data_IF_985625937774
#
_entry.id   IF_985625937774
#
_cell.length_a   1.000
_cell.length_b   1.000
_cell.length_c   1.000
_cell.angle_alpha   90.00
_cell.angle_beta   90.00
_cell.angle_gamma   90.00
#
_symmetry.space_group_name_H-M   'P 1'
#
loop_
_entity.id
_entity.type
_entity.pdbx_description
1 polymer ?
#
# COMPACT_ATOMS: atom_id res chain seq x y z
N UNK A 1 -7.04 5.21 -11.21
CA UNK A 1 -7.77 4.18 -11.07
C UNK A 1 -7.44 2.89 -9.82
N UNK A 2 -8.27 2.31 -9.49
CA UNK A 2 -7.48 1.20 -8.87
C UNK A 2 -6.39 0.08 -9.22
N UNK A 3 -6.59 0.07 -10.53
CA UNK A 3 -5.22 -0.56 -11.43
C UNK A 3 -4.11 0.01 -11.09
N UNK A 4 -4.37 1.62 -11.34
CA UNK A 4 -2.80 2.48 -11.22
C UNK A 4 -2.30 2.32 -10.36
N UNK A 5 -2.94 2.38 -9.30
CA UNK A 5 -2.56 2.14 -7.71
C UNK A 5 -1.65 1.10 -7.50
N UNK A 6 -2.47 -0.18 -7.80
CA UNK A 6 -1.66 -1.39 -7.72
C UNK A 6 -0.43 -1.67 -8.36
N UNK A 7 -0.77 -0.91 -9.25
CA UNK A 7 0.37 -0.88 -10.65
C UNK A 7 2.18 0.20 -9.91
N UNK A 8 1.30 1.23 -9.36
CA UNK A 8 2.22 2.00 -8.48
C UNK A 8 2.97 1.06 -7.44
N UNK A 9 2.41 0.79 -6.53
CA UNK A 9 2.65 -0.20 -4.91
C UNK A 9 3.48 -1.32 -5.89
N UNK A 10 3.46 -2.04 -6.60
CA UNK A 10 3.78 -3.34 -7.57
C UNK A 10 5.48 -2.59 -8.04
N UNK A 11 5.58 -1.12 -8.46
CA UNK A 11 6.65 -1.26 -8.94
C UNK A 11 7.59 0.03 -7.60
N UNK A 12 7.12 0.61 -6.56
CA UNK A 12 7.75 0.76 -5.20
C UNK A 12 8.44 -0.15 -4.60
N UNK A 13 7.81 -1.27 -4.22
CA UNK A 13 8.44 -2.53 -3.77
C UNK A 13 8.74 -3.23 -5.10
N UNK A 14 9.52 -3.39 -6.26
CA UNK A 14 10.53 -4.34 -6.63
C UNK A 14 11.98 -4.50 -5.90
N UNK A 15 11.98 -5.71 -5.64
CA UNK A 15 13.53 -5.76 -4.97
C UNK A 15 12.95 -6.18 -3.52
N UNK A 16 12.13 -6.00 -3.20
CA UNK A 16 11.80 -5.55 -1.69
C UNK A 16 10.24 -7.52 -1.23
N UNK A 17 10.96 -8.20 -0.82
CA UNK A 17 11.28 -9.59 -0.91
C UNK A 17 9.66 -9.88 0.28
N UNK A 18 8.44 -8.95 1.06
CA UNK A 18 7.86 -8.92 1.49
C UNK A 18 6.44 -9.05 1.21
N UNK A 19 5.71 -9.77 1.07
CA UNK A 19 4.52 -10.20 0.58
C UNK A 19 3.75 -9.79 1.25
N UNK A 20 3.44 -9.43 2.51
CA UNK A 20 2.65 -9.02 3.48
C UNK A 20 2.54 -7.79 3.62
N UNK A 21 3.87 -7.23 3.45
CA UNK A 21 4.18 -5.67 3.08
C UNK A 21 3.12 -5.14 1.99
N UNK A 22 3.59 -5.66 0.64
CA UNK A 22 2.93 -5.35 -0.44
C UNK A 22 1.18 -5.69 -0.15
N UNK A 23 0.76 -6.41 0.89
CA UNK A 23 -0.70 -6.53 0.73
C UNK A 23 -1.46 -5.53 1.96
N UNK A 24 -0.67 -4.99 2.43
CA UNK A 24 -1.20 -4.38 3.49
C UNK A 24 -0.75 -2.42 2.68
N UNK A 25 0.39 -2.32 2.28
CA UNK A 25 0.21 -1.24 0.86
C UNK A 25 -1.31 -1.02 0.09
N UNK A 26 -1.42 -2.20 -0.46
CA UNK A 26 -2.47 -2.37 -1.44
C UNK A 26 -3.97 -1.62 -0.33
N UNK A 27 -3.74 -2.77 0.40
CA UNK A 27 -4.93 -2.64 1.21
C UNK A 27 -5.38 -0.94 1.86
N UNK A 28 -4.35 -0.31 2.24
CA UNK A 28 -4.13 0.91 2.39
C UNK A 28 -4.41 1.87 1.43
N UNK A 29 -4.29 1.98 0.53
CA UNK A 29 -3.94 3.22 -0.63
C UNK A 29 -5.55 2.23 -1.38
N UNK A 30 -6.14 1.52 -1.30
CA UNK A 30 -7.14 0.79 -2.10
C UNK A 30 -8.47 1.09 -1.23
N UNK A 31 -8.46 0.70 -0.21
CA UNK A 31 -9.55 1.52 1.14
C UNK A 31 -8.95 2.66 1.39
N UNK A 32 -10.37 3.15 1.42
CA UNK A 32 -10.13 4.40 2.10
C UNK A 32 -9.76 5.09 3.84
N UNK A 33 -9.09 3.76 3.90
CA UNK A 33 -8.43 4.27 4.78
C UNK A 33 -7.31 5.07 5.26
N UNK A 34 -7.44 6.22 5.79
CA UNK A 34 -6.50 7.17 5.75
C UNK A 34 -5.07 7.02 6.85
N UNK A 35 -4.04 6.89 5.45
CA UNK A 35 -2.75 6.23 6.22
C UNK A 35 -2.34 7.44 7.12
N UNK A 36 -2.39 8.48 7.00
CA UNK A 36 -2.13 9.73 8.04
C UNK A 36 -2.83 9.32 9.48
N UNK A 37 -4.26 8.40 9.22
CA UNK A 37 -4.67 8.52 10.35
C UNK A 37 -4.29 7.36 11.17
N UNK A 38 -3.76 5.82 10.51
CA UNK A 38 -3.03 5.01 11.14
C UNK A 38 -1.60 4.99 11.44
N UNK A 39 -0.60 6.30 11.09
CA UNK A 39 0.60 6.47 11.54
C UNK A 39 0.44 7.59 12.89
N UNK A 40 -0.65 8.33 12.78
CA UNK A 40 -0.80 9.85 13.66
C UNK A 40 -0.96 9.10 14.99
N UNK A 41 -1.75 7.53 15.21
CA UNK A 41 -1.81 7.02 16.35
C UNK A 41 -0.86 5.80 16.44
N UNK A 42 -0.02 5.82 16.30
CA UNK A 42 1.44 5.26 16.47
C UNK A 42 2.99 5.55 17.03
#
# INVERSE_FOLDING_TARGET
>A
GMNSIIQNVKRRARGFRNTEYFKTMIYLNCSDLDIEAVITMA
#
